data_IF_628930650848
#
_entry.id   IF_628930650848
#
_cell.length_a   1.000
_cell.length_b   1.000
_cell.length_c   1.000
_cell.angle_alpha   90.00
_cell.angle_beta   90.00
_cell.angle_gamma   90.00
#
_symmetry.space_group_name_H-M   'P 1'
#
loop_
_entity.id
_entity.type
_entity.pdbx_description
1 polymer ?
#
# COMPACT_ATOMS: atom_id res chain seq x y z
N UNK A 1 8.97 -23.99 -1.23
CA UNK A 1 7.42 -23.45 -0.43
C UNK A 1 7.26 -21.99 -1.63
N UNK A 2 6.17 -22.12 -2.53
CA UNK A 2 5.87 -20.46 -3.01
C UNK A 2 6.45 -19.52 -1.87
N UNK A 3 7.60 -18.46 -1.48
CA UNK A 3 6.92 -17.17 -0.96
C UNK A 3 5.95 -16.81 -0.77
N UNK A 4 4.58 -16.58 0.32
CA UNK A 4 3.78 -15.87 -0.32
C UNK A 4 3.84 -14.49 0.08
N UNK A 5 2.76 -13.70 -0.21
CA UNK A 5 3.12 -11.76 -0.24
C UNK A 5 2.07 -11.26 0.03
N UNK A 6 2.52 -10.32 1.15
CA UNK A 6 1.08 -9.79 1.60
C UNK A 6 1.79 -7.87 1.57
N UNK A 7 1.02 -7.46 1.01
CA UNK A 7 0.91 -6.19 0.59
C UNK A 7 -0.04 -5.16 1.69
N UNK A 8 0.66 -4.22 2.73
CA UNK A 8 -0.17 -3.25 2.73
C UNK A 8 -0.55 -2.00 2.50
N UNK A 9 -1.72 -1.35 2.23
CA UNK A 9 -2.05 -0.42 1.23
C UNK A 9 -2.15 0.90 2.45
N UNK A 10 -1.48 2.09 2.44
CA UNK A 10 -1.51 3.17 2.90
C UNK A 10 -2.19 4.50 2.35
N UNK A 11 -3.31 5.41 2.50
CA UNK A 11 -3.76 6.24 2.07
C UNK A 11 -2.76 7.52 1.62
N UNK A 12 -1.68 7.62 2.12
CA UNK A 12 -0.26 8.37 1.98
C UNK A 12 1.11 8.21 2.55
N UNK A 13 2.15 7.91 2.10
CA UNK A 13 3.26 7.75 2.55
C UNK A 13 3.54 8.10 3.92
N UNK A 14 3.49 9.13 3.57
CA UNK A 14 3.52 10.37 4.84
C UNK A 14 3.09 10.45 6.15
N UNK A 15 2.02 9.65 5.85
CA UNK A 15 1.19 10.10 7.08
C UNK A 15 1.31 8.96 7.72
N UNK A 16 1.02 9.09 9.57
CA UNK A 16 1.21 8.25 10.64
C UNK A 16 1.06 7.06 10.65
N UNK A 17 -0.17 6.75 9.57
CA UNK A 17 -0.52 5.37 9.41
C UNK A 17 0.13 4.75 8.75
N UNK A 18 1.24 5.12 8.34
CA UNK A 18 2.19 4.20 7.98
C UNK A 18 3.21 3.45 8.93
N UNK A 19 3.60 4.21 10.17
CA UNK A 19 3.97 3.46 11.24
C UNK A 19 3.06 2.39 11.38
N UNK A 20 1.82 2.46 11.46
CA UNK A 20 1.28 1.19 12.15
C UNK A 20 1.56 -0.63 10.87
N UNK A 21 1.17 -0.13 9.49
CA UNK A 21 1.40 -0.52 8.31
C UNK A 21 3.05 -0.78 8.58
N UNK A 22 3.69 -0.18 8.75
CA UNK A 22 5.03 -1.12 9.20
C UNK A 22 5.37 -1.94 10.20
N UNK A 23 4.87 -1.15 10.84
CA UNK A 23 5.08 -2.59 12.42
C UNK A 23 4.31 -3.78 12.26
N UNK A 24 2.87 -3.95 11.05
CA UNK A 24 2.51 -5.02 10.79
C UNK A 24 3.45 -5.99 9.47
N UNK A 25 4.26 -5.30 9.16
CA UNK A 25 5.34 -5.79 7.82
C UNK A 25 6.13 -6.40 8.66
N UNK A 26 6.58 -5.90 9.55
CA UNK A 26 7.68 -6.23 10.78
C UNK A 26 7.78 -7.75 11.32
N UNK A 27 6.64 -7.80 11.85
CA UNK A 27 5.94 -9.06 12.56
C UNK A 27 5.24 -10.15 11.53
N UNK A 28 5.48 -9.64 10.25
CA UNK A 28 5.21 -10.68 9.13
C UNK A 28 6.16 -11.02 8.51
N UNK A 29 7.24 -10.49 8.14
CA UNK A 29 8.75 -10.32 7.36
C UNK A 29 9.48 -11.83 7.63
N UNK A 30 9.06 -12.37 8.99
CA UNK A 30 9.93 -13.97 8.96
C UNK A 30 9.59 -15.22 8.68
N UNK A 31 7.65 -14.72 7.71
CA UNK A 31 6.93 -15.70 7.26
C UNK A 31 6.19 -15.96 6.06
N UNK A 32 6.57 -14.17 5.59
CA UNK A 32 5.93 -13.53 4.34
C UNK A 32 7.04 -12.41 4.10
N UNK A 33 6.86 -12.66 1.96
CA UNK A 33 7.10 -11.44 1.65
C UNK A 33 6.35 -10.26 1.93
N UNK A 34 6.63 -9.26 2.21
CA UNK A 34 5.79 -8.12 2.75
C UNK A 34 6.25 -6.60 1.77
N UNK A 35 5.34 -6.01 1.44
CA UNK A 35 5.15 -4.65 1.42
C UNK A 35 4.71 -3.84 1.98
N UNK A 36 4.65 -2.61 2.09
CA UNK A 36 3.94 -0.73 2.61
C UNK A 36 4.02 -0.02 1.44
N UNK A 37 2.86 0.18 0.64
CA UNK A 37 2.58 0.76 -0.57
C UNK A 37 1.82 2.01 -0.40
N UNK A 38 1.61 2.55 -1.21
CA UNK A 38 1.30 3.88 -0.93
C UNK A 38 1.56 5.44 -1.85
N UNK A 39 0.43 6.06 -2.00
CA UNK A 39 1.02 7.15 -2.24
C UNK A 39 1.93 8.37 -1.82
N UNK A 40 2.62 8.72 -2.56
CA UNK A 40 3.59 9.80 -2.27
C UNK A 40 2.85 10.94 -2.42
N UNK A 41 1.85 11.99 -1.53
CA UNK A 41 1.65 13.26 -2.28
C UNK A 41 2.40 13.89 -2.62
N UNK A 42 4.36 13.97 -2.27
CA UNK A 42 5.22 15.31 -2.79
C UNK A 42 5.44 15.63 -1.55
N UNK A 43 4.99 14.79 -0.71
CA UNK A 43 6.08 15.15 0.63
C UNK A 43 7.31 13.83 1.14
N UNK A 44 7.28 12.82 0.23
CA UNK A 44 8.43 12.30 0.61
C UNK A 44 7.94 11.12 1.65
N UNK A 45 8.87 10.21 2.26
CA UNK A 45 8.73 9.16 3.34
C UNK A 45 8.97 9.79 4.53
N UNK A 46 8.45 9.63 5.66
CA UNK A 46 8.58 10.50 6.75
C UNK A 46 9.98 10.07 7.66
N UNK A 47 10.89 11.08 7.71
CA UNK A 47 12.10 10.23 8.58
C UNK A 47 11.87 9.50 9.61
N UNK A 48 10.64 8.86 10.18
CA UNK A 48 11.20 8.07 11.18
C UNK A 48 11.36 6.74 10.57
N UNK A 49 10.89 6.54 9.25
CA UNK A 49 11.01 5.25 8.34
C UNK A 49 11.95 5.56 7.19
N UNK A 50 12.69 6.42 7.01
CA UNK A 50 13.50 6.49 5.85
C UNK A 50 14.31 5.19 5.42
N UNK A 51 14.52 4.76 6.20
CA UNK A 51 15.70 3.37 6.16
C UNK A 51 14.71 2.30 6.31
N UNK A 52 13.35 2.23 6.24
CA UNK A 52 12.66 1.45 6.36
C UNK A 52 12.40 0.54 5.05
N UNK A 53 12.40 -1.12 4.98
CA UNK A 53 12.99 -1.47 3.58
C UNK A 53 11.46 -2.18 2.76
N UNK A 54 10.84 -2.09 3.57
CA UNK A 54 9.15 -2.40 3.34
C UNK A 54 8.52 -1.52 2.80
N UNK A 55 8.77 -0.02 2.69
CA UNK A 55 8.16 0.79 1.89
C UNK A 55 8.57 0.94 0.57
N UNK A 56 7.42 1.31 0.01
CA UNK A 56 7.31 1.46 -1.59
C UNK A 56 6.32 2.94 -1.75
N UNK A 57 7.35 3.90 -1.88
CA UNK A 57 6.36 5.49 -2.06
C UNK A 57 6.13 5.24 -4.01
N UNK A 58 4.88 5.95 -4.10
CA UNK A 58 4.31 5.64 -5.29
C UNK A 58 3.96 6.78 -5.65
N UNK A 59 4.41 8.08 -6.16
CA UNK A 59 4.57 9.14 -7.06
C UNK A 59 3.29 9.64 -7.29
N UNK A 60 1.94 10.34 -6.77
CA UNK A 60 0.87 10.38 -6.75
C UNK A 60 0.22 11.91 -6.16
N UNK A 61 0.92 13.10 -6.69
CA UNK A 61 0.67 14.46 -5.91
C UNK A 61 -0.54 14.55 -6.64
N UNK A 62 -1.24 13.97 -7.28
CA UNK A 62 -2.66 14.56 -8.04
C UNK A 62 -3.43 13.62 -7.76
N UNK A 63 -3.84 12.43 -7.26
CA UNK A 63 -4.41 11.74 -6.82
C UNK A 63 -6.00 12.06 -6.50
N UNK A 64 -5.86 12.98 -5.61
CA UNK A 64 -7.26 13.41 -5.61
C UNK A 64 -7.75 14.16 -6.51
N UNK A 65 -7.29 14.19 -7.70
CA UNK A 65 -7.96 15.44 -9.00
C UNK A 65 -7.95 14.22 -10.28
N UNK A 66 -9.57 14.39 -10.80
CA UNK A 66 -9.77 14.19 -12.20
C UNK A 66 -9.17 15.08 -13.19
N UNK A 67 -8.57 13.99 -14.22
CA UNK A 67 -8.88 12.83 -14.13
C UNK A 67 -7.33 11.91 -14.12
N UNK A 68 -6.55 12.63 -13.34
CA UNK A 68 -5.49 12.54 -13.09
C UNK A 68 -5.75 10.74 -11.66
N UNK A 69 -6.28 10.93 -10.86
CA UNK A 69 -6.77 9.82 -10.16
C UNK A 69 -6.85 8.09 -10.82
N UNK A 70 -7.52 8.40 -11.83
CA UNK A 70 -7.41 7.33 -12.50
C UNK A 70 -5.99 6.38 -13.27
N UNK A 71 -5.41 7.18 -13.44
CA UNK A 71 -3.71 6.85 -13.91
C UNK A 71 -2.77 6.62 -12.30
N UNK A 72 -3.06 7.59 -11.68
CA UNK A 72 -2.56 7.78 -10.19
C UNK A 72 -3.00 5.98 -9.54
N UNK A 73 -4.29 5.71 -9.53
CA UNK A 73 -4.68 4.90 -8.76
C UNK A 73 -4.38 3.50 -9.39
N UNK A 74 -4.49 4.13 -10.55
CA UNK A 74 -4.36 2.55 -11.78
C UNK A 74 -2.34 2.00 -11.53
N UNK A 75 -1.80 2.76 -11.38
CA UNK A 75 -0.60 2.56 -10.51
C UNK A 75 -0.34 2.04 -9.39
N UNK A 76 -1.39 1.92 -8.53
CA UNK A 76 -1.27 1.13 -7.08
C UNK A 76 -1.50 0.15 -7.36
N UNK A 77 -2.71 -0.06 -8.12
CA UNK A 77 -3.45 -1.17 -8.60
C UNK A 77 -2.77 -2.62 -9.44
N UNK A 78 -1.69 -1.74 -10.21
CA UNK A 78 -0.42 -2.77 -10.88
C UNK A 78 0.28 -3.45 -9.62
N UNK A 79 0.85 -2.24 -8.77
CA UNK A 79 1.72 -2.64 -7.69
C UNK A 79 1.39 -3.55 -6.33
N UNK A 80 0.09 -3.48 -6.41
CA UNK A 80 -0.86 -4.46 -5.17
C UNK A 80 -1.27 -5.80 -5.62
N UNK A 81 -0.10 -6.22 -6.27
CA UNK A 81 -0.10 -7.63 -6.28
C UNK A 81 0.70 -8.64 -5.20
N UNK A 82 -0.03 -9.08 -4.53
CA UNK A 82 0.29 -9.63 -3.75
C UNK A 82 -1.23 -11.37 -3.29
N UNK A 83 -0.62 -12.22 -2.27
CA UNK A 83 -2.00 -13.43 -2.02
C UNK A 83 -2.76 -12.77 -0.72
N UNK A 84 -2.34 -11.78 -0.39
CA UNK A 84 -3.32 -10.81 0.74
C UNK A 84 -2.82 -9.00 0.28
N UNK A 85 -3.47 -8.15 0.51
CA UNK A 85 -3.49 -6.76 0.47
C UNK A 85 -4.52 -6.26 1.58
N UNK A 86 -3.88 -5.85 2.54
CA UNK A 86 -4.62 -5.02 3.81
C UNK A 86 -4.41 -3.56 3.43
N UNK A 87 -6.00 -2.91 2.82
CA UNK A 87 -6.32 -1.65 2.88
C UNK A 87 -6.61 -0.70 4.37
N UNK A 88 -5.24 -0.08 5.04
CA UNK A 88 -5.58 0.85 5.66
C UNK A 88 -6.24 2.20 5.69
N UNK A 89 -7.39 2.44 6.20
CA UNK A 89 -8.30 3.01 5.74
C UNK A 89 -9.09 2.99 4.98
N UNK A 90 -10.46 3.32 4.96
CA UNK A 90 -11.05 3.14 3.65
C UNK A 90 -11.27 4.28 3.07
N UNK A 91 -10.24 4.83 2.20
CA UNK A 91 -10.02 5.50 1.04
C UNK A 91 -10.16 5.06 -0.27
N UNK A 92 -10.49 5.56 -0.87
CA UNK A 92 -10.61 4.98 -2.72
C UNK A 92 -9.29 4.76 -3.22
N UNK A 93 -8.32 5.35 -2.87
CA UNK A 93 -6.82 4.88 -3.11
C UNK A 93 -6.18 3.60 -2.91
N UNK A 94 -6.93 3.09 -1.75
CA UNK A 94 -6.30 1.86 -0.75
C UNK A 94 -7.84 1.00 -1.38
N UNK A 95 -8.73 1.24 -1.15
CA UNK A 95 -9.37 0.06 -1.57
C UNK A 95 -9.61 -0.48 -3.03
N UNK A 96 -9.73 0.49 -3.30
CA UNK A 96 -9.98 -0.09 -4.96
C UNK A 96 -8.73 -0.78 -5.53
N UNK A 97 -7.27 -0.30 -4.85
CA UNK A 97 -6.43 -1.60 -5.33
C UNK A 97 -6.51 -2.86 -4.47
N UNK A 98 -6.59 -2.77 -3.79
CA UNK A 98 -6.93 -4.09 -2.62
C UNK A 98 -8.19 -5.15 -3.27
N UNK A 99 -9.14 -4.43 -3.60
CA UNK A 99 -10.41 -4.95 -4.57
C UNK A 99 -9.75 -5.43 -6.05
N UNK A 100 -9.27 -4.52 -6.48
CA UNK A 100 -8.54 -5.34 -7.60
C UNK A 100 -7.55 -6.05 -7.84
N UNK A 101 -6.62 -6.27 -6.52
CA UNK A 101 -5.78 -7.68 -6.19
C UNK A 101 -6.83 -8.71 -5.83
N UNK A 102 -8.20 -8.71 -5.17
CA UNK A 102 -8.88 -9.50 -5.00
C UNK A 102 -9.56 -10.11 -6.40
N UNK A 103 -9.94 -9.27 -7.66
CA UNK A 103 -10.23 -9.43 -8.66
C UNK A 103 -8.99 -10.68 -9.16
N UNK A 104 -7.94 -10.47 -9.16
CA UNK A 104 -7.27 -11.21 -9.41
C UNK A 104 -6.32 -12.55 -9.02
N UNK A 105 -7.57 -12.82 -7.70
CA UNK A 105 -7.28 -13.89 -6.82
C UNK A 105 -6.27 -14.04 -5.40
N UNK A 106 -6.25 -13.04 -5.37
CA UNK A 106 -5.57 -12.52 -4.21
C UNK A 106 -6.89 -12.48 -3.37
N UNK A 107 -6.34 -12.08 -1.45
CA UNK A 107 -7.33 -11.93 -0.79
C UNK A 107 -7.27 -10.23 -0.28
N UNK A 108 -8.31 -9.64 -0.17
CA UNK A 108 -8.54 -8.08 0.68
C UNK A 108 -8.99 -8.31 1.66
N UNK A 109 -8.29 -7.28 2.81
CA UNK A 109 -8.69 -7.06 4.14
C UNK A 109 -8.55 -5.59 4.32
N UNK A 110 -9.58 -4.87 5.01
CA UNK A 110 -9.82 -3.39 5.16
C UNK A 110 -9.06 -3.26 6.75
N UNK A 111 -8.30 -2.57 7.01
CA UNK A 111 -8.05 -2.07 8.69
C UNK A 111 -8.40 -0.55 8.89
N UNK A 112 -9.45 -0.25 9.30
CA UNK A 112 -9.72 0.62 9.57
C UNK A 112 -9.04 1.39 10.93
#
# INVERSE_FOLDING_TARGET
MASRKIVFLVPDISAQITTVAVHFAELLADDFDVAVIGPDLGRGISELHRDCPFLQPVPAPRIYRLPEFLAETGRLCRLADGDAVVAFKAYLDTVLPALWARRRGGRALVYL
#
